data_IF_879194251808
#
_entry.id   IF_879194251808
#
_cell.length_a   1.000
_cell.length_b   1.000
_cell.length_c   1.000
_cell.angle_alpha   90.00
_cell.angle_beta   90.00
_cell.angle_gamma   90.00
#
_symmetry.space_group_name_H-M   'P 1'
#
loop_
_entity.id
_entity.type
_entity.pdbx_description
1 polymer ?
#
# COMPACT_ATOMS: atom_id res chain seq x y z
N UNK A 1 -27.28 -4.40 68.16
CA UNK A 1 -26.84 -4.83 67.09
C UNK A 1 -27.55 -5.42 65.78
N UNK A 2 -28.40 -4.08 65.05
CA UNK A 2 -29.28 -4.08 64.44
C UNK A 2 -28.43 -4.62 63.06
N UNK A 3 -28.64 -5.66 62.41
CA UNK A 3 -28.07 -5.82 61.03
C UNK A 3 -29.29 -5.23 59.57
N UNK A 4 -28.61 -4.16 59.16
CA UNK A 4 -29.23 -3.88 58.08
C UNK A 4 -29.69 -5.06 56.98
N UNK A 5 -30.80 -5.09 56.50
CA UNK A 5 -30.78 -6.32 54.89
C UNK A 5 -30.43 -5.51 53.80
N UNK A 6 -29.81 -6.46 53.03
CA UNK A 6 -28.91 -6.12 51.52
C UNK A 6 -29.90 -5.86 51.00
N UNK A 7 -30.01 -4.78 49.89
CA UNK A 7 -30.91 -4.13 48.73
C UNK A 7 -30.12 -4.89 47.77
N UNK A 8 -30.92 -5.92 47.65
CA UNK A 8 -30.22 -7.04 46.23
C UNK A 8 -31.10 -6.49 44.94
N UNK A 9 -31.96 -5.83 44.93
CA UNK A 9 -32.56 -5.67 43.36
C UNK A 9 -32.20 -3.93 43.18
N UNK A 10 -31.28 -3.18 43.69
CA UNK A 10 -30.09 -2.72 43.17
C UNK A 10 -28.98 -3.32 42.84
N UNK A 11 -28.62 -4.22 42.74
CA UNK A 11 -27.19 -5.02 42.88
C UNK A 11 -27.53 -5.56 41.04
N UNK A 12 -28.76 -6.60 41.18
CA UNK A 12 -29.64 -6.79 40.06
C UNK A 12 -29.60 -5.99 39.02
N UNK A 13 -29.84 -5.04 39.11
CA UNK A 13 -30.50 -4.06 38.26
C UNK A 13 -29.16 -3.76 37.45
N UNK A 14 -27.79 -2.86 38.22
CA UNK A 14 -26.65 -2.78 38.27
C UNK A 14 -26.02 -3.95 37.21
N UNK A 15 -26.12 -4.86 37.16
CA UNK A 15 -25.28 -6.13 37.19
C UNK A 15 -26.27 -6.88 35.49
N UNK A 16 -27.20 -6.30 35.15
CA UNK A 16 -27.74 -6.49 33.50
C UNK A 16 -27.76 -5.16 33.13
N UNK A 17 -27.33 -4.13 33.42
CA UNK A 17 -27.10 -2.43 32.54
C UNK A 17 -25.39 -3.36 32.51
N UNK A 18 -25.33 -3.61 33.27
CA UNK A 18 -23.32 -3.46 33.16
C UNK A 18 -23.26 -4.82 32.13
N UNK A 19 -23.74 -5.90 31.97
CA UNK A 19 -23.75 -6.47 30.88
C UNK A 19 -24.31 -6.58 29.75
N UNK A 20 -25.47 -5.61 29.72
CA UNK A 20 -25.69 -5.11 28.34
C UNK A 20 -24.61 -4.10 27.63
N UNK A 21 -23.80 -3.18 28.57
CA UNK A 21 -22.70 -2.25 27.91
C UNK A 21 -21.58 -3.46 27.45
N UNK A 22 -21.07 -4.31 28.25
CA UNK A 22 -19.99 -5.08 27.89
C UNK A 22 -20.65 -5.75 26.29
N UNK A 23 -21.79 -6.17 26.04
CA UNK A 23 -22.08 -6.91 24.80
C UNK A 23 -21.93 -5.90 23.82
N UNK A 24 -21.90 -4.71 23.98
CA UNK A 24 -22.61 -3.14 22.99
C UNK A 24 -20.96 -2.34 22.71
N UNK A 25 -20.28 -2.91 23.35
CA UNK A 25 -18.36 -2.39 23.82
C UNK A 25 -17.40 -3.60 23.29
N UNK A 26 -17.75 -4.84 22.77
CA UNK A 26 -17.20 -5.87 21.99
C UNK A 26 -16.16 -5.28 20.76
N UNK A 27 -15.32 -5.49 20.28
CA UNK A 27 -14.77 -4.77 19.50
C UNK A 27 -14.60 -5.11 18.03
N UNK A 28 -15.63 -6.38 17.83
CA UNK A 28 -15.84 -6.68 16.53
C UNK A 28 -17.28 -6.68 15.88
N UNK A 29 -17.32 -5.65 15.16
CA UNK A 29 -18.86 -5.10 14.31
C UNK A 29 -19.83 -6.83 13.89
N UNK A 30 -18.79 -7.57 13.67
CA UNK A 30 -19.46 -8.85 13.39
C UNK A 30 -20.24 -9.87 14.26
N UNK A 31 -19.48 -9.57 15.21
CA UNK A 31 -20.15 -10.13 16.78
C UNK A 31 -20.79 -9.59 16.95
N UNK A 32 -20.97 -8.16 17.30
CA UNK A 32 -21.55 -7.34 17.94
C UNK A 32 -23.21 -6.97 17.01
N UNK A 33 -22.94 -7.02 15.77
CA UNK A 33 -24.49 -7.67 14.92
C UNK A 33 -25.29 -8.88 14.82
N UNK A 34 -24.28 -9.90 15.26
CA UNK A 34 -24.84 -11.33 15.62
C UNK A 34 -25.15 -11.25 16.76
N UNK A 35 -24.73 -10.69 17.64
CA UNK A 35 -25.66 -10.53 19.09
C UNK A 35 -26.84 -9.39 18.93
N UNK A 36 -26.89 -8.38 18.20
CA UNK A 36 -27.88 -8.10 18.20
C UNK A 36 -28.97 -8.81 17.58
N UNK A 37 -28.78 -9.29 16.51
CA UNK A 37 -30.01 -10.00 15.44
C UNK A 37 -30.41 -11.50 16.41
N UNK A 38 -29.85 -11.78 17.04
CA UNK A 38 -30.31 -13.16 17.75
C UNK A 38 -30.86 -12.16 19.08
N UNK A 39 -31.31 -11.00 19.88
CA UNK A 39 -31.79 -10.97 21.06
C UNK A 39 -32.75 -9.54 20.89
N UNK A 40 -32.64 -8.90 19.60
CA UNK A 40 -33.42 -8.63 19.14
C UNK A 40 -34.35 -9.12 17.55
N UNK A 41 -35.62 -9.82 17.65
CA UNK A 41 -35.95 -10.51 16.67
C UNK A 41 -37.18 -9.37 15.99
N UNK A 42 -36.49 -9.04 14.34
CA UNK A 42 -37.12 -8.24 13.57
C UNK A 42 -35.82 -7.12 12.80
N UNK A 43 -34.94 -7.33 13.63
CA UNK A 43 -33.51 -6.57 12.61
C UNK A 43 -33.02 -7.33 11.57
N UNK A 44 -33.00 -5.95 10.82
CA UNK A 44 -32.16 -6.61 9.51
C UNK A 44 -31.45 -7.75 9.58
N UNK A 45 -31.64 -8.81 9.30
CA UNK A 45 -30.42 -9.81 8.60
C UNK A 45 -29.15 -9.12 7.42
N UNK A 46 -28.41 -9.18 8.04
CA UNK A 46 -27.39 -9.36 6.38
C UNK A 46 -27.89 -9.87 5.29
N UNK A 47 -27.91 -9.49 3.62
CA UNK A 47 -27.88 -10.23 3.21
C UNK A 47 -27.29 -11.89 2.89
N UNK A 48 -27.27 -12.64 2.42
CA UNK A 48 -27.22 -13.73 2.10
C UNK A 48 -25.52 -13.57 1.28
N UNK A 49 -24.03 -14.35 1.74
CA UNK A 49 -22.94 -14.13 1.39
C UNK A 49 -22.80 -13.90 0.19
N UNK A 50 -23.60 -15.35 -0.50
CA UNK A 50 -23.90 -15.23 -2.12
C UNK A 50 -24.46 -14.24 -2.58
N UNK A 51 -25.15 -13.39 -2.51
CA UNK A 51 -25.69 -12.04 -2.87
C UNK A 51 -24.33 -11.14 -2.53
N UNK A 52 -24.07 -11.12 -1.40
CA UNK A 52 -22.90 -10.12 -1.39
C UNK A 52 -21.49 -10.06 -2.31
N UNK A 53 -21.35 -11.47 -2.47
CA UNK A 53 -20.66 -11.95 -3.48
C UNK A 53 -20.67 -11.35 -5.11
N UNK A 54 -21.59 -11.59 -5.11
CA UNK A 54 -22.89 -11.70 -6.87
C UNK A 54 -22.63 -10.26 -7.29
N UNK A 55 -23.03 -9.29 -5.84
CA UNK A 55 -23.34 -7.81 -6.42
C UNK A 55 -21.75 -7.14 -6.34
N UNK A 56 -21.07 -7.32 -5.52
CA UNK A 56 -19.38 -6.89 -5.91
C UNK A 56 -18.89 -7.74 -7.06
N UNK A 57 -18.72 -8.84 -7.34
CA UNK A 57 -18.66 -9.36 -8.69
C UNK A 57 -18.96 -8.64 -10.07
N UNK A 58 -20.15 -8.65 -9.85
CA UNK A 58 -20.64 -7.25 -11.33
C UNK A 58 -20.15 -5.90 -10.88
N UNK A 59 -20.36 -5.20 -9.41
CA UNK A 59 -19.64 -3.81 -9.97
C UNK A 59 -17.96 -3.95 -10.59
N UNK A 60 -17.00 -4.83 -9.72
CA UNK A 60 -15.60 -5.59 -10.55
C UNK A 60 -15.95 -5.41 -11.80
N UNK A 61 -16.76 -6.34 -12.70
CA UNK A 61 -16.77 -6.54 -14.01
C UNK A 61 -17.21 -5.35 -14.69
N UNK A 62 -18.51 -4.27 -14.12
CA UNK A 62 -18.73 -2.84 -14.65
C UNK A 62 -17.01 -2.59 -14.51
N UNK A 63 -16.38 -2.31 -13.41
CA UNK A 63 -15.47 -1.51 -13.59
C UNK A 63 -14.19 -1.63 -14.35
N UNK A 64 -14.25 -3.35 -14.79
CA UNK A 64 -13.01 -3.69 -15.45
C UNK A 64 -13.48 -3.54 -17.28
N UNK A 65 -15.05 -3.07 -17.36
CA UNK A 65 -15.41 -3.13 -18.88
C UNK A 65 -15.11 -1.77 -18.70
N UNK A 66 -15.21 -0.80 -18.46
CA UNK A 66 -15.06 0.28 -18.39
C UNK A 66 -13.82 0.79 -18.69
N UNK A 67 -12.90 0.23 -18.02
CA UNK A 67 -11.25 0.33 -18.07
C UNK A 67 -10.92 0.06 -19.57
N UNK A 68 -11.70 -1.44 -19.85
CA UNK A 68 -11.32 -1.78 -21.29
C UNK A 68 -11.95 -0.80 -22.38
N UNK A 69 -12.84 -0.51 -22.58
CA UNK A 69 -12.80 0.35 -23.29
C UNK A 69 -12.50 1.83 -23.30
N UNK A 70 -11.62 1.99 -21.82
CA UNK A 70 -10.66 3.27 -21.75
C UNK A 70 -9.12 3.02 -22.93
N UNK A 71 -9.02 1.76 -22.64
CA UNK A 71 -7.58 1.17 -23.32
C UNK A 71 -7.85 0.88 -24.71
N UNK A 72 -9.11 0.81 -25.19
CA UNK A 72 -9.49 0.31 -26.42
C UNK A 72 -9.47 1.30 -27.17
N UNK A 73 -9.60 2.82 -26.65
CA UNK A 73 -9.31 4.55 -27.12
C UNK A 73 -8.05 4.56 -27.19
N UNK A 74 -6.66 4.05 -26.47
CA UNK A 74 -5.69 3.88 -26.36
C UNK A 74 -4.82 3.15 -26.99
N UNK A 75 -5.61 2.56 -28.29
CA UNK A 75 -4.34 1.56 -29.46
C UNK A 75 -3.84 2.21 -29.98
N UNK A 76 -3.83 3.50 -30.41
CA UNK A 76 -3.06 4.08 -31.23
C UNK A 76 -1.70 5.21 -30.61
N UNK A 77 -1.46 5.52 -29.33
CA UNK A 77 -0.52 6.55 -28.82
C UNK A 77 0.48 6.05 -28.40
N UNK A 78 1.81 6.38 -28.98
CA UNK A 78 3.22 5.50 -28.12
C UNK A 78 3.07 6.03 -27.13
N UNK A 79 4.01 5.01 -26.51
CA UNK A 79 3.75 5.22 -24.64
C UNK A 79 4.16 6.47 -24.40
N UNK A 80 3.47 7.45 -23.43
CA UNK A 80 3.95 8.19 -22.49
C UNK A 80 5.09 8.12 -22.18
N UNK A 81 6.53 8.31 -22.42
CA UNK A 81 7.48 8.22 -21.44
C UNK A 81 7.44 8.56 -20.39
N UNK A 82 7.51 7.94 -18.72
CA UNK A 82 7.62 8.73 -17.40
C UNK A 82 8.66 9.36 -17.74
N UNK A 83 9.14 10.89 -17.18
CA UNK A 83 9.58 11.68 -16.97
C UNK A 83 9.79 12.45 -15.37
N UNK A 84 11.12 12.90 -15.13
CA UNK A 84 11.37 13.42 -13.66
C UNK A 84 10.82 14.99 -13.75
N UNK A 85 10.08 15.26 -13.00
CA UNK A 85 9.49 16.65 -12.72
C UNK A 85 10.76 17.55 -13.22
N UNK A 86 11.67 17.77 -12.48
CA UNK A 86 13.02 18.29 -12.60
C UNK A 86 13.72 18.47 -13.83
N UNK A 87 13.65 17.04 -14.68
CA UNK A 87 14.57 16.87 -15.92
C UNK A 87 13.30 17.73 -17.03
N UNK A 88 11.86 17.67 -16.98
CA UNK A 88 11.22 18.35 -17.37
C UNK A 88 11.47 19.84 -17.34
N UNK A 89 11.50 20.05 -16.47
CA UNK A 89 11.50 21.63 -16.01
C UNK A 89 12.99 22.25 -16.65
N UNK A 90 13.99 21.35 -17.00
CA UNK A 90 15.28 21.73 -17.09
C UNK A 90 16.23 22.02 -15.90
N UNK A 91 15.72 21.82 -14.83
CA UNK A 91 16.00 21.90 -13.67
C UNK A 91 17.66 21.45 -13.30
N UNK A 92 18.91 21.32 -14.61
CA UNK A 92 19.92 20.14 -14.74
C UNK A 92 20.86 21.02 -13.11
N UNK A 93 20.80 21.94 -12.96
CA UNK A 93 21.71 22.41 -12.11
C UNK A 93 20.97 22.03 -10.68
N UNK A 94 20.24 21.06 -10.11
CA UNK A 94 19.28 20.69 -9.12
C UNK A 94 20.10 19.72 -8.71
N UNK A 95 20.82 18.79 -9.40
CA UNK A 95 21.18 17.51 -9.59
C UNK A 95 23.06 17.97 -10.18
N UNK A 96 23.09 18.87 -11.24
CA UNK A 96 24.44 18.17 -11.91
C UNK A 96 25.33 19.87 -11.59
N UNK A 97 26.54 19.56 -11.55
CA UNK A 97 27.41 20.67 -11.25
C UNK A 97 27.89 21.20 -12.59
N UNK A 98 27.26 22.30 -13.47
CA UNK A 98 27.82 22.66 -14.58
C UNK A 98 28.89 23.47 -14.96
N UNK A 99 29.98 22.93 -13.68
CA UNK A 99 31.43 23.87 -13.85
C UNK A 99 32.41 22.59 -14.62
N UNK A 100 32.33 21.25 -14.90
CA UNK A 100 33.55 20.67 -15.00
C UNK A 100 32.56 19.86 -15.80
N UNK A 101 33.59 20.01 -17.48
CA UNK A 101 33.29 20.37 -18.64
C UNK A 101 32.71 18.48 -18.70
N UNK A 102 32.23 17.79 -19.89
CA UNK A 102 31.59 16.92 -20.40
C UNK A 102 32.72 15.61 -20.73
N UNK A 103 33.43 15.42 -19.63
CA UNK A 103 34.38 14.63 -19.82
C UNK A 103 35.26 14.14 -18.39
N UNK A 104 34.95 14.54 -17.31
CA UNK A 104 35.46 13.83 -16.38
C UNK A 104 34.80 12.06 -16.32
N UNK A 105 35.92 11.37 -16.33
CA UNK A 105 35.47 9.89 -16.52
C UNK A 105 34.99 8.97 -15.46
N UNK A 106 34.61 10.16 -14.35
CA UNK A 106 33.40 8.70 -13.13
C UNK A 106 32.19 9.62 -12.84
N UNK A 107 31.07 8.94 -12.82
CA UNK A 107 29.87 9.12 -12.07
C UNK A 107 29.59 9.98 -11.38
N UNK A 108 30.40 10.22 -10.14
CA UNK A 108 30.70 11.25 -8.93
C UNK A 108 30.96 12.38 -9.39
N UNK A 109 31.89 12.87 -10.17
CA UNK A 109 31.99 14.10 -10.39
C UNK A 109 31.23 15.24 -11.04
N UNK A 110 30.22 14.65 -11.24
CA UNK A 110 28.79 15.69 -11.93
C UNK A 110 28.05 15.87 -11.19
N UNK A 111 27.98 15.57 -9.83
CA UNK A 111 26.37 15.56 -9.22
C UNK A 111 26.86 16.66 -8.14
N UNK A 112 26.17 17.55 -7.64
CA UNK A 112 25.95 18.22 -6.78
C UNK A 112 26.33 17.71 -5.14
N UNK A 113 25.94 16.41 -4.93
CA UNK A 113 25.96 15.91 -3.85
C UNK A 113 26.07 14.82 -4.18
N UNK A 114 26.20 13.69 -3.42
CA UNK A 114 26.96 12.09 -3.50
C UNK A 114 25.53 12.05 -3.96
N UNK A 115 25.52 10.50 -4.78
CA UNK A 115 24.14 9.92 -5.14
C UNK A 115 23.12 9.47 -3.98
N UNK A 116 23.73 9.00 -3.04
CA UNK A 116 23.19 8.38 -1.78
C UNK A 116 22.24 9.62 -1.16
N UNK A 117 22.53 10.59 -0.89
CA UNK A 117 22.00 12.16 -0.19
C UNK A 117 21.23 13.05 -1.64
N UNK A 118 21.45 12.85 -2.49
CA UNK A 118 21.03 13.87 -3.83
C UNK A 118 19.48 13.97 -3.84
N UNK A 119 19.49 12.31 -3.92
CA UNK A 119 17.30 12.08 -4.07
C UNK A 119 16.99 12.82 -2.89
N UNK A 120 17.04 12.40 -1.62
CA UNK A 120 16.60 13.11 -0.20
C UNK A 120 16.91 14.53 0.00
N UNK A 121 16.96 15.65 -0.95
CA UNK A 121 17.56 16.78 -1.50
C UNK A 121 16.00 17.27 -1.40
N UNK A 122 14.73 16.44 -1.85
CA UNK A 122 13.64 16.50 -2.24
C UNK A 122 12.80 15.31 -1.38
N UNK A 123 13.15 14.24 -1.77
CA UNK A 123 12.21 13.10 -1.50
C UNK A 123 12.44 12.91 0.04
N UNK A 124 12.42 13.28 0.76
CA UNK A 124 12.84 13.56 2.53
C UNK A 124 11.50 12.34 3.15
N UNK A 125 10.45 11.57 2.88
CA UNK A 125 9.41 11.32 3.59
C UNK A 125 9.45 9.76 2.84
N UNK A 126 10.47 9.75 2.07
CA UNK A 126 10.53 8.11 1.40
C UNK A 126 10.77 6.74 2.76
N UNK A 127 11.65 6.87 3.56
CA UNK A 127 12.00 6.28 4.78
C UNK A 127 11.73 6.91 6.38
N UNK A 128 10.24 7.13 5.99
CA UNK A 128 9.69 7.31 6.97
C UNK A 128 8.79 6.21 8.31
N UNK A 129 9.17 4.95 7.71
CA UNK A 129 8.45 3.58 8.15
C UNK A 129 9.67 3.20 8.80
N UNK A 130 9.63 2.55 10.04
CA UNK A 130 10.74 1.60 10.66
C UNK A 130 11.34 0.44 10.20
N UNK A 131 10.69 -0.46 8.93
CA UNK A 131 11.60 -1.12 8.31
C UNK A 131 11.73 -0.68 6.91
N UNK A 132 13.24 -0.52 6.76
CA UNK A 132 13.66 0.15 5.31
C UNK A 132 14.04 -0.91 4.33
N UNK A 133 13.65 -1.29 3.27
CA UNK A 133 14.57 -2.06 2.33
C UNK A 133 15.65 -1.36 1.46
N UNK A 134 16.29 -2.43 1.24
CA UNK A 134 18.40 -2.33 1.35
C UNK A 134 18.30 -1.21 0.52
N UNK A 135 18.06 -1.24 -0.81
CA UNK A 135 18.82 0.09 -1.47
C UNK A 135 18.23 1.35 -1.27
N UNK A 136 17.53 1.13 -0.98
CA UNK A 136 16.29 2.02 -0.69
C UNK A 136 17.30 2.93 0.60
N UNK A 137 17.39 1.98 1.42
CA UNK A 137 17.87 2.16 3.14
C UNK A 137 19.57 3.10 2.91
N UNK A 138 19.79 3.01 1.87
CA UNK A 138 21.81 2.84 1.42
C UNK A 138 21.63 4.45 -0.12
N UNK A 139 20.40 4.35 -0.03
CA UNK A 139 20.47 5.26 -0.69
C UNK A 139 20.71 5.24 -2.32
N UNK A 140 20.66 4.38 -2.60
CA UNK A 140 20.42 3.63 -3.88
C UNK A 140 19.22 3.91 -4.86
N UNK A 141 19.47 4.78 -5.10
CA UNK A 141 17.85 5.00 -5.86
C UNK A 141 17.56 4.69 -7.12
N UNK A 142 19.19 4.75 -7.77
CA UNK A 142 19.55 4.21 -9.25
C UNK A 142 19.57 2.86 -9.28
N UNK A 143 19.40 1.76 -8.69
CA UNK A 143 19.36 0.29 -8.64
C UNK A 143 17.63 0.32 -9.39
N UNK A 144 16.68 1.03 -9.54
CA UNK A 144 15.77 0.68 -9.47
C UNK A 144 15.08 1.98 -10.40
N UNK A 145 15.14 3.24 -10.00
CA UNK A 145 15.31 4.56 -11.13
C UNK A 145 16.03 5.15 -11.77
N UNK A 146 15.07 5.80 -12.85
CA UNK A 146 16.34 6.58 -14.50
C UNK A 146 16.06 7.94 -13.77
N UNK A 147 16.78 8.76 -13.16
CA UNK A 147 16.56 10.00 -12.76
C UNK A 147 16.24 11.35 -13.89
N UNK A 148 16.05 10.82 -15.21
CA UNK A 148 15.44 11.92 -16.20
C UNK A 148 14.49 11.06 -16.83
N UNK A 149 14.58 10.18 -17.57
CA UNK A 149 13.11 9.13 -17.66
C UNK A 149 13.23 8.05 -18.09
N UNK A 150 12.00 7.60 -18.12
CA UNK A 150 11.97 6.01 -18.48
C UNK A 150 10.83 5.68 -19.00
N UNK A 151 11.04 4.47 -20.12
CA UNK A 151 9.76 4.15 -20.71
C UNK A 151 8.89 3.14 -19.82
N UNK A 152 9.16 2.93 -18.29
CA UNK A 152 8.82 2.07 -17.27
C UNK A 152 8.03 3.28 -16.57
N UNK A 153 6.81 3.39 -15.89
CA UNK A 153 5.87 4.30 -15.37
C UNK A 153 6.68 4.58 -13.86
N UNK A 154 6.81 5.37 -13.03
CA UNK A 154 7.60 6.07 -11.72
C UNK A 154 8.89 5.75 -11.88
N UNK A 155 9.35 6.00 -13.74
CA UNK A 155 10.63 6.32 -13.61
C UNK A 155 11.42 4.59 -13.70
N UNK A 156 10.65 3.64 -13.48
CA UNK A 156 11.57 2.16 -13.13
C UNK A 156 12.34 1.80 -14.13
N UNK A 157 13.69 1.56 -13.94
CA UNK A 157 14.66 0.70 -15.04
C UNK A 157 14.05 -0.39 -15.55
N UNK A 158 13.02 -1.22 -15.32
CA UNK A 158 12.54 -2.41 -15.76
C UNK A 158 11.02 -1.91 -14.81
N UNK A 159 10.33 -3.24 -15.53
CA UNK A 159 8.97 -3.55 -15.20
C UNK A 159 9.05 -3.61 -14.10
N UNK A 160 7.85 -3.33 -13.10
CA UNK A 160 7.74 -3.31 -11.81
C UNK A 160 8.11 -5.35 -11.37
N UNK A 161 7.33 -6.18 -12.14
CA UNK A 161 7.63 -7.58 -11.97
C UNK A 161 9.51 -7.95 -11.96
N UNK A 162 9.87 -7.84 -13.04
CA UNK A 162 10.95 -7.78 -13.15
C UNK A 162 11.92 -7.62 -12.52
N UNK A 163 11.80 -6.02 -12.32
CA UNK A 163 12.70 -5.61 -11.59
C UNK A 163 13.16 -6.14 -10.33
N UNK A 164 11.50 -6.33 -9.35
CA UNK A 164 11.73 -6.91 -8.39
C UNK A 164 12.31 -8.29 -8.21
N UNK A 165 12.29 -9.19 -9.30
CA UNK A 165 13.14 -10.35 -9.34
C UNK A 165 13.83 -10.57 -10.06
N UNK A 166 14.95 -9.76 -10.17
CA UNK A 166 16.31 -8.81 -10.54
C UNK A 166 17.57 -9.64 -9.29
N UNK A 167 16.82 -9.49 -8.06
CA UNK A 167 17.58 -9.36 -6.77
C UNK A 167 16.74 -10.62 -6.31
N UNK A 168 15.46 -10.63 -6.06
CA UNK A 168 14.34 -11.45 -5.35
C UNK A 168 14.33 -12.99 -6.13
N UNK A 169 15.02 -13.85 -6.23
CA UNK A 169 14.95 -15.28 -6.86
C UNK A 169 14.53 -16.32 -5.64
N UNK A 170 14.70 -15.75 -4.59
CA UNK A 170 14.02 -17.11 -4.05
C UNK A 170 13.08 -16.99 -4.17
N UNK A 171 12.53 -18.71 -2.92
CA UNK A 171 11.00 -18.60 -2.74
C UNK A 171 9.98 -17.89 -1.94
N UNK A 172 9.23 -17.46 -2.15
CA UNK A 172 8.87 -16.06 -1.56
C UNK A 172 8.13 -16.83 -0.22
N UNK A 173 8.48 -16.19 1.40
CA UNK A 173 8.07 -16.98 2.77
C UNK A 173 6.25 -17.62 2.90
N UNK A 174 5.52 -16.25 2.19
CA UNK A 174 4.08 -16.49 2.00
C UNK A 174 3.98 -17.14 0.70
N UNK A 175 4.49 -18.05 0.04
CA UNK A 175 4.20 -18.67 -0.81
C UNK A 175 2.27 -18.32 -1.53
N UNK A 176 2.09 -19.56 -0.29
CA UNK A 176 0.09 -19.42 -0.41
C UNK A 176 -0.41 -18.47 -0.86
N UNK A 177 -0.19 -16.99 -0.36
CA UNK A 177 -0.73 -15.77 -0.96
C UNK A 177 -0.18 -15.05 -2.33
N UNK A 178 1.10 -15.52 -2.55
CA UNK A 178 1.17 -15.18 -3.73
C UNK A 178 0.76 -16.01 -5.04
N UNK A 179 0.53 -17.27 -4.93
CA UNK A 179 -0.25 -18.38 -5.52
C UNK A 179 -1.59 -18.01 -5.90
N UNK A 180 -2.06 -17.72 -4.72
CA UNK A 180 -3.81 -17.17 -4.74
C UNK A 180 -3.76 -16.06 -5.58
N UNK A 181 -2.98 -15.05 -5.64
CA UNK A 181 -3.05 -13.63 -6.11
C UNK A 181 -2.33 -13.88 -7.72
N UNK A 182 -1.86 -14.72 -7.99
CA UNK A 182 -1.04 -15.08 -8.98
C UNK A 182 -1.57 -14.46 -10.24
N UNK A 183 -3.07 -15.14 -10.51
CA UNK A 183 -4.20 -14.73 -11.67
C UNK A 183 -5.10 -13.75 -11.36
N UNK A 184 -4.97 -12.78 -10.36
CA UNK A 184 -5.43 -11.51 -10.08
C UNK A 184 -4.85 -10.30 -11.03
N UNK A 185 -4.29 -10.24 -11.62
CA UNK A 185 -3.64 -9.59 -12.36
C UNK A 185 -2.72 -8.15 -11.25
N UNK A 186 -2.14 -8.66 -10.02
CA UNK A 186 -1.52 -8.21 -8.87
C UNK A 186 -0.14 -7.90 -9.49
N UNK A 187 0.43 -6.88 -8.68
CA UNK A 187 2.28 -7.07 -8.99
C UNK A 187 2.51 -6.61 -7.33
N UNK A 188 4.00 -6.79 -7.27
CA UNK A 188 4.58 -6.63 -5.79
C UNK A 188 4.44 -5.41 -5.13
N UNK A 189 4.27 -4.49 -5.77
CA UNK A 189 3.79 -3.11 -5.10
C UNK A 189 2.22 -3.08 -4.54
N UNK A 190 1.51 -4.22 -5.27
CA UNK A 190 0.33 -4.01 -4.33
C UNK A 190 -0.28 -4.33 -3.59
N UNK A 191 0.60 -4.68 -2.82
CA UNK A 191 0.64 -5.50 -1.53
C UNK A 191 2.07 -4.59 -0.35
N UNK A 192 3.28 -4.51 -1.32
CA UNK A 192 4.25 -4.14 -0.63
C UNK A 192 4.78 -2.79 -0.71
N UNK A 193 5.51 -1.90 -0.17
CA UNK A 193 5.91 -1.06 -0.62
C UNK A 193 7.65 -0.86 -0.68
N UNK A 194 8.17 -0.69 -1.78
CA UNK A 194 9.52 -0.63 -2.26
C UNK A 194 10.29 0.14 -1.33
N UNK A 195 9.75 0.98 -0.40
CA UNK A 195 11.24 2.04 -0.02
C UNK A 195 11.02 1.64 1.78
N UNK A 196 9.79 1.50 2.35
CA UNK A 196 9.68 1.44 3.34
C UNK A 196 8.53 1.16 3.99
N UNK A 197 8.42 0.13 5.04
CA UNK A 197 7.45 -0.62 5.85
C UNK A 197 6.44 -0.26 7.34
N UNK A 198 5.83 -0.91 7.88
CA UNK A 198 5.21 -0.55 9.68
C UNK A 198 5.24 -1.87 9.62
N UNK A 199 6.04 -2.75 8.55
CA UNK A 199 5.92 -4.20 9.40
C UNK A 199 6.71 -5.04 8.46
N UNK A 200 7.28 -6.00 8.54
CA UNK A 200 8.63 -7.05 8.13
C UNK A 200 7.81 -7.16 6.48
N UNK A 201 8.53 -7.42 5.78
CA UNK A 201 8.69 -7.76 4.53
C UNK A 201 7.47 -6.32 3.90
N UNK A 202 7.50 -5.26 4.54
CA UNK A 202 6.88 -3.95 3.74
C UNK A 202 5.58 -4.37 3.09
N UNK A 203 4.78 -4.91 4.14
CA UNK A 203 3.38 -4.67 3.72
C UNK A 203 2.95 -3.64 3.94
N UNK A 204 1.83 -2.93 3.26
CA UNK A 204 1.10 -2.01 3.57
C UNK A 204 -0.53 -2.01 4.08
#
# INVERSE_FOLDING_TARGET
>A
MTAQPIRWRTLLGRGLLLLFCLAACGCDPVVRQKVLVTVLPGWPTFPAVEEVCRDQAEREAAARQEKETAAADASSVPAKRSEHLPFVEKRCSDCHNSNQGAGSASEEGLLVKPREELCFGCHKNLLNKPFHHGPAAVGDCLACHLPHDSANPALLVLSREKLCAKCHTERRKAQRMHDRFADKGLNCISCHDPHSGTTTYFLK
#
